data_IF_681011596878
#
_entry.id   IF_681011596878
#
_cell.length_a   1.000
_cell.length_b   1.000
_cell.length_c   1.000
_cell.angle_alpha   90.00
_cell.angle_beta   90.00
_cell.angle_gamma   90.00
#
_symmetry.space_group_name_H-M   'P 1'
#
loop_
_entity.id
_entity.type
_entity.pdbx_description
1 polymer ?
#
# COMPACT_ATOMS: atom_id res chain seq x y z
N UNK A 1 51.44 42.09 -2.05
CA UNK A 1 50.01 41.89 -1.54
C UNK A 1 48.71 41.95 -1.64
N UNK A 2 48.23 41.20 -2.18
CA UNK A 2 46.75 41.61 -3.26
C UNK A 2 45.77 40.56 -2.35
N UNK A 3 45.06 41.12 -1.72
CA UNK A 3 44.06 40.08 -0.78
C UNK A 3 43.26 39.44 -2.26
N UNK A 4 43.70 37.98 -1.93
CA UNK A 4 42.56 37.29 -2.87
C UNK A 4 41.12 36.96 -2.36
N UNK A 5 40.60 37.42 -3.36
CA UNK A 5 38.69 37.45 -3.50
C UNK A 5 38.85 36.14 -3.37
N UNK A 6 37.88 35.74 -1.97
CA UNK A 6 37.88 34.30 -2.14
C UNK A 6 36.06 34.17 -3.16
N UNK A 7 36.36 32.84 -4.18
CA UNK A 7 35.00 33.58 -4.69
C UNK A 7 33.64 32.49 -3.73
N UNK A 8 32.89 33.77 -3.76
CA UNK A 8 31.81 33.10 -3.12
C UNK A 8 30.91 31.67 -3.82
N UNK A 9 30.52 30.84 -2.43
CA UNK A 9 29.86 29.43 -3.43
C UNK A 9 28.42 29.88 -3.99
N UNK A 10 28.59 29.62 -4.73
CA UNK A 10 27.19 29.88 -6.10
C UNK A 10 25.86 28.68 -5.65
N UNK A 11 25.09 29.06 -5.04
CA UNK A 11 24.30 28.11 -4.64
C UNK A 11 23.60 27.12 -5.84
N UNK A 12 24.28 25.88 -5.43
CA UNK A 12 23.57 24.49 -6.22
C UNK A 12 22.44 24.95 -6.64
N UNK A 13 21.79 24.56 -7.87
CA UNK A 13 20.31 24.80 -8.44
C UNK A 13 19.84 23.56 -7.49
N UNK A 14 18.84 24.28 -6.90
CA UNK A 14 17.93 22.91 -6.45
C UNK A 14 17.61 22.21 -7.30
N UNK A 15 17.00 21.00 -7.80
CA UNK A 15 16.94 20.50 -8.40
C UNK A 15 15.59 20.13 -7.57
N UNK A 16 14.68 20.15 -7.41
CA UNK A 16 13.30 19.53 -7.23
C UNK A 16 12.91 18.26 -7.93
N UNK A 17 13.55 17.02 -7.50
CA UNK A 17 12.75 15.76 -8.04
C UNK A 17 11.74 15.61 -7.59
N UNK A 18 10.87 15.94 -8.57
CA UNK A 18 9.75 15.65 -9.19
C UNK A 18 9.78 14.54 -8.55
N UNK A 19 8.41 13.72 -7.63
CA UNK A 19 8.65 12.21 -7.37
C UNK A 19 7.58 11.25 -8.55
N UNK A 20 9.13 10.86 -8.80
CA UNK A 20 8.46 10.32 -10.41
C UNK A 20 9.14 8.63 -10.47
N UNK A 21 9.51 8.57 -9.14
CA UNK A 21 9.97 7.54 -9.28
C UNK A 21 9.30 5.82 -9.16
N UNK A 22 8.52 6.02 -8.59
CA UNK A 22 7.35 4.79 -8.25
C UNK A 22 6.93 4.17 -9.58
N UNK A 23 6.64 5.00 -10.61
CA UNK A 23 5.95 4.57 -11.84
C UNK A 23 6.86 3.83 -12.80
N UNK A 24 8.12 4.32 -12.79
CA UNK A 24 9.60 3.96 -13.22
C UNK A 24 9.80 2.40 -12.91
N UNK A 25 9.55 2.10 -11.15
CA UNK A 25 9.70 1.11 -10.86
C UNK A 25 9.07 -0.06 -11.16
N UNK A 26 9.50 -1.07 -11.99
CA UNK A 26 8.61 -2.46 -11.67
C UNK A 26 8.06 -3.42 -10.25
N UNK A 27 7.33 -3.46 -10.49
CA UNK A 27 7.33 -4.82 -9.08
C UNK A 27 8.07 -5.58 -9.00
N UNK A 28 8.34 -6.31 -7.75
CA UNK A 28 9.32 -7.57 -7.67
C UNK A 28 8.73 -8.61 -8.14
N UNK A 29 9.30 -9.76 -8.71
CA UNK A 29 8.72 -11.11 -9.31
C UNK A 29 7.79 -11.46 -8.37
N UNK A 30 6.45 -11.82 -8.85
CA UNK A 30 5.32 -12.37 -8.37
C UNK A 30 4.20 -11.56 -7.92
N UNK A 31 4.55 -9.99 -7.82
CA UNK A 31 3.85 -9.11 -7.49
C UNK A 31 3.07 -8.20 -9.27
N UNK A 32 1.91 -7.98 -8.78
CA UNK A 32 1.12 -7.33 -9.85
C UNK A 32 1.06 -6.12 -9.39
N UNK A 33 1.41 -5.29 -10.68
CA UNK A 33 1.62 -3.59 -10.30
C UNK A 33 -0.15 -3.00 -10.34
N UNK A 34 -0.09 -1.94 -9.63
CA UNK A 34 -1.62 -1.87 -9.58
C UNK A 34 -2.13 -0.44 -10.80
N UNK A 35 -3.03 -0.96 -11.53
CA UNK A 35 -3.68 -0.27 -12.55
C UNK A 35 -3.91 1.38 -11.97
N UNK A 36 -4.96 1.09 -10.98
CA UNK A 36 -4.92 2.45 -10.33
C UNK A 36 -3.83 3.45 -9.53
N UNK A 37 -2.85 2.98 -9.07
CA UNK A 37 -1.64 3.71 -8.46
C UNK A 37 -0.27 3.22 -9.03
N UNK A 38 0.53 3.45 -9.90
CA UNK A 38 1.64 3.27 -10.50
C UNK A 38 2.78 3.24 -9.11
N UNK A 39 2.42 3.65 -8.15
CA UNK A 39 3.11 3.29 -7.19
C UNK A 39 2.91 2.29 -6.22
N UNK A 40 1.97 1.11 -6.31
CA UNK A 40 1.43 0.10 -5.26
C UNK A 40 1.39 -1.47 -6.90
N UNK A 41 2.08 -2.01 -5.73
CA UNK A 41 2.04 -3.55 -5.70
C UNK A 41 1.43 -4.91 -4.92
N UNK A 42 0.53 -5.76 -5.71
CA UNK A 42 0.28 -5.97 -4.70
C UNK A 42 0.23 -7.62 -5.02
N UNK A 43 0.52 -8.43 -4.21
CA UNK A 43 0.45 -10.19 -3.91
C UNK A 43 -0.62 -10.95 -2.88
N UNK A 44 -0.87 -12.17 -3.57
CA UNK A 44 -1.85 -12.37 -2.42
C UNK A 44 -1.27 -13.91 -2.16
N UNK A 45 -0.18 -14.19 -1.42
CA UNK A 45 0.44 -15.24 -0.85
C UNK A 45 -0.55 -16.48 -0.76
N UNK A 46 0.51 -17.66 -1.63
CA UNK A 46 -0.20 -18.90 -1.50
C UNK A 46 -1.04 -19.38 -0.08
N UNK A 47 0.16 -18.96 0.96
CA UNK A 47 -0.50 -19.78 2.59
C UNK A 47 -1.37 -18.31 2.92
N UNK A 48 -3.11 -19.37 3.43
CA UNK A 48 -3.48 -18.60 3.84
C UNK A 48 -3.23 -18.26 5.44
N UNK A 49 -3.66 -17.24 6.04
CA UNK A 49 -3.24 -16.46 7.84
C UNK A 49 -4.45 -17.13 8.20
N UNK A 50 -4.20 -17.25 9.81
CA UNK A 50 -5.36 -17.81 10.29
C UNK A 50 -5.44 -16.47 11.54
N UNK A 51 -4.88 -15.20 11.54
CA UNK A 51 -4.96 -14.22 11.90
C UNK A 51 -4.55 -12.88 11.52
N UNK A 52 -5.17 -11.80 11.39
CA UNK A 52 -4.97 -10.63 10.77
C UNK A 52 -3.24 -10.09 11.05
N UNK A 53 -2.78 -10.16 12.31
CA UNK A 53 -1.44 -10.09 12.64
C UNK A 53 -0.73 -10.93 11.68
N UNK A 54 -1.14 -11.99 12.02
CA UNK A 54 0.01 -13.23 11.35
C UNK A 54 0.17 -12.83 9.65
N UNK A 55 -1.13 -12.66 9.25
CA UNK A 55 -1.25 -11.70 7.80
C UNK A 55 -0.50 -10.56 7.26
N UNK A 56 -0.34 -9.65 8.06
CA UNK A 56 0.17 -8.51 8.25
C UNK A 56 1.51 -9.13 8.71
N UNK A 57 1.93 -9.37 9.18
CA UNK A 57 3.61 -10.38 9.21
C UNK A 57 3.95 -10.81 7.97
N UNK A 58 2.97 -11.58 7.86
CA UNK A 58 3.52 -12.70 6.31
C UNK A 58 4.05 -11.43 5.31
N UNK A 59 2.85 -9.84 4.91
CA UNK A 59 3.70 -8.92 3.99
C UNK A 59 4.76 -8.58 4.29
N UNK A 60 5.26 -8.10 5.51
CA UNK A 60 6.59 -7.99 5.69
C UNK A 60 7.89 -8.79 5.48
N UNK A 61 7.29 -10.47 5.88
CA UNK A 61 8.30 -11.58 5.20
C UNK A 61 8.68 -11.25 4.02
N UNK A 62 7.69 -11.11 3.02
CA UNK A 62 7.80 -11.55 1.49
C UNK A 62 8.55 -9.84 0.81
N UNK A 63 8.60 -8.66 1.54
CA UNK A 63 9.09 -7.42 0.92
C UNK A 63 9.14 -6.15 2.38
N UNK A 64 10.50 -5.88 2.44
CA UNK A 64 10.74 -5.14 4.36
C UNK A 64 9.67 -3.88 4.25
N UNK A 65 9.12 -3.70 3.15
CA UNK A 65 7.72 -2.47 3.52
C UNK A 65 6.52 -2.87 2.97
N UNK A 66 6.28 -3.95 2.45
CA UNK A 66 4.58 -4.18 2.70
C UNK A 66 4.03 -4.83 4.18
N UNK A 67 2.74 -4.08 3.73
CA UNK A 67 1.67 -4.75 4.95
C UNK A 67 0.57 -5.35 4.19
N UNK A 68 -0.78 -5.53 4.72
CA UNK A 68 -2.31 -5.64 4.07
C UNK A 68 -2.32 -4.50 3.51
N UNK A 69 -3.29 -4.39 2.33
CA UNK A 69 -2.78 -3.36 1.69
C UNK A 69 -4.40 -2.64 2.04
N UNK A 70 -4.09 -1.36 2.11
CA UNK A 70 -5.06 -0.17 1.57
C UNK A 70 -6.26 -0.40 0.99
N UNK A 71 -7.61 0.11 1.03
CA UNK A 71 -8.12 0.71 -0.01
C UNK A 71 -8.66 1.86 -0.02
N UNK A 72 -8.24 2.57 -1.33
CA UNK A 72 -8.30 4.23 -1.62
C UNK A 72 -9.17 4.64 -2.17
N UNK A 73 -9.80 3.68 -3.43
CA UNK A 73 -10.88 4.42 -3.94
C UNK A 73 -11.99 2.96 -4.32
N UNK A 74 -13.05 3.26 -5.21
CA UNK A 74 -13.94 2.49 -5.36
C UNK A 74 -13.01 1.55 -6.74
N UNK A 75 -12.38 2.23 -7.37
CA UNK A 75 -11.67 1.97 -8.75
C UNK A 75 -10.35 0.78 -8.23
N UNK A 76 -9.66 0.71 -7.07
CA UNK A 76 -8.62 0.65 -6.66
C UNK A 76 -9.34 -1.27 -6.15
N UNK A 77 -10.51 -0.82 -5.07
CA UNK A 77 -11.36 -1.81 -4.25
C UNK A 77 -11.64 -2.89 -5.88
N UNK A 78 -12.56 -2.28 -7.06
CA UNK A 78 -12.85 -3.31 -8.05
C UNK A 78 -11.57 -3.86 -8.80
N UNK A 79 -10.05 -2.96 -8.74
CA UNK A 79 -9.40 -3.57 -9.01
C UNK A 79 -8.63 -5.09 -8.11
N UNK A 80 -8.70 -4.89 -6.94
CA UNK A 80 -7.89 -6.22 -5.83
C UNK A 80 -8.89 -7.09 -5.68
N UNK A 81 -10.41 -6.66 -6.25
CA UNK A 81 -11.28 -7.69 -5.85
C UNK A 81 -11.09 -8.52 -7.38
N UNK A 82 -10.96 -8.14 -8.11
CA UNK A 82 -10.86 -8.89 -9.65
C UNK A 82 -9.43 -9.71 -9.44
N UNK A 83 -8.74 -9.03 -9.11
CA UNK A 83 -7.62 -9.50 -8.97
C UNK A 83 -7.38 -10.84 -7.66
N UNK A 84 -8.12 -10.76 -6.93
CA UNK A 84 -8.46 -11.89 -5.81
C UNK A 84 -9.36 -12.77 -6.33
N UNK A 85 -10.07 -12.75 -7.25
CA UNK A 85 -11.21 -13.47 -8.36
C UNK A 85 -10.38 -14.37 -8.80
N UNK A 86 -9.11 -14.37 -9.04
CA UNK A 86 -7.97 -14.99 -10.29
C UNK A 86 -7.69 -16.22 -9.36
N UNK A 87 -8.12 -16.09 -7.87
CA UNK A 87 -7.17 -17.49 -6.64
C UNK A 87 -8.95 -17.74 -6.27
N UNK A 88 -9.79 -18.54 -7.08
CA UNK A 88 -10.75 -19.60 -7.13
C UNK A 88 -10.56 -21.00 -6.54
N UNK A 89 -9.34 -21.22 -6.41
CA UNK A 89 -9.29 -22.53 -5.57
C UNK A 89 -8.93 -22.55 -4.57
N UNK A 90 -8.52 -21.29 -3.81
CA UNK A 90 -8.83 -21.05 -1.89
C UNK A 90 -10.18 -20.54 -1.88
N UNK A 91 -10.88 -21.76 -1.49
CA UNK A 91 -12.05 -22.28 -0.87
C UNK A 91 -12.40 -21.71 0.25
N UNK A 92 -12.72 -20.24 -0.08
CA UNK A 92 -13.61 -19.16 1.02
C UNK A 92 -13.01 -17.72 1.13
N UNK A 93 -13.83 -17.10 0.44
CA UNK A 93 -13.58 -15.67 -0.21
C UNK A 93 -13.12 -14.50 0.79
N UNK A 94 -12.45 -15.24 2.11
CA UNK A 94 -12.13 -14.35 2.82
C UNK A 94 -10.29 -13.65 2.76
N UNK A 95 -10.31 -12.54 2.40
CA UNK A 95 -8.78 -12.19 2.88
C UNK A 95 -8.51 -11.24 3.91
N UNK A 96 -8.06 -11.24 4.27
CA UNK A 96 -7.51 -10.10 5.11
C UNK A 96 -7.03 -8.83 4.54
N UNK A 97 -7.31 -6.97 4.94
CA UNK A 97 -6.85 -6.14 4.57
C UNK A 97 -6.34 -5.53 5.53
N UNK A 98 -5.91 -4.32 5.06
CA UNK A 98 -5.39 -3.38 6.29
C UNK A 98 -5.31 -3.04 7.23
N UNK A 99 -7.09 -2.60 7.31
CA UNK A 99 -8.03 -2.13 8.00
C UNK A 99 -8.18 -3.13 9.47
N UNK A 100 -7.76 -2.49 10.38
CA UNK A 100 -8.06 -2.92 11.91
C UNK A 100 -8.49 -1.78 12.21
N UNK A 101 -9.06 -2.29 13.88
CA UNK A 101 -9.29 -1.46 15.14
C UNK A 101 -8.03 -1.35 16.21
N UNK A 102 -7.48 0.05 16.71
CA UNK A 102 -6.55 0.33 17.59
C UNK A 102 -7.18 1.15 17.99
N UNK A 103 -7.51 0.85 19.53
CA UNK A 103 -7.93 2.08 20.65
C UNK A 103 -9.24 2.38 20.23
N UNK A 104 -9.83 1.58 20.09
CA UNK A 104 -11.16 1.89 19.30
C UNK A 104 -11.84 2.96 18.04
N UNK A 105 -10.55 3.38 17.30
CA UNK A 105 -10.62 3.50 15.91
C UNK A 105 -10.31 2.78 14.92
N UNK A 106 -10.48 2.78 13.74
CA UNK A 106 -10.10 2.10 12.51
C UNK A 106 -8.79 2.83 11.98
N UNK A 107 -7.96 2.07 11.62
CA UNK A 107 -7.10 2.90 11.08
C UNK A 107 -6.13 1.26 10.12
N UNK A 108 -5.89 1.62 9.08
CA UNK A 108 -4.79 1.13 7.94
C UNK A 108 -3.43 0.76 8.42
N UNK A 109 -3.04 -0.55 8.29
CA UNK A 109 -1.39 -0.87 8.69
C UNK A 109 -0.36 -0.48 7.94
N UNK A 110 -0.85 0.39 7.07
CA UNK A 110 0.55 1.32 6.00
C UNK A 110 0.23 2.73 6.40
N UNK A 111 -0.59 2.92 7.20
CA UNK A 111 -0.88 4.37 8.05
C UNK A 111 -1.43 5.29 7.01
N UNK A 112 -2.27 4.89 5.70
CA UNK A 112 -3.21 5.77 5.05
C UNK A 112 -4.27 5.94 5.78
N UNK A 113 -4.70 7.33 5.21
CA UNK A 113 -5.60 8.71 5.80
C UNK A 113 -6.44 8.04 5.11
N UNK A 114 -6.98 7.41 3.80
CA UNK A 114 -8.14 7.10 3.38
C UNK A 114 -9.51 6.89 4.22
N UNK A 115 -10.60 7.99 3.74
CA UNK A 115 -11.71 7.76 3.96
C UNK A 115 -12.67 6.87 3.32
N UNK A 116 -12.25 5.90 2.07
CA UNK A 116 -13.05 5.15 1.43
C UNK A 116 -13.39 3.99 2.23
N UNK A 117 -14.76 3.60 2.20
CA UNK A 117 -15.20 2.44 3.07
C UNK A 117 -16.11 1.51 1.92
N UNK A 118 -16.62 0.43 1.78
CA UNK A 118 -17.17 -0.39 1.35
C UNK A 118 -17.69 -1.86 2.32
N UNK A 119 -18.23 -1.30 3.44
CA UNK A 119 -18.89 -2.09 3.99
C UNK A 119 -19.88 -3.40 3.50
N UNK A 120 -20.00 -4.38 4.16
CA UNK A 120 -21.23 -5.05 3.65
C UNK A 120 -22.69 -4.95 4.62
N UNK A 121 -23.66 -4.75 4.24
CA UNK A 121 -24.71 -4.39 4.82
C UNK A 121 -25.31 -4.32 5.71
N UNK A 122 -24.71 -5.25 6.79
CA UNK A 122 -24.53 -6.11 8.02
C UNK A 122 -23.78 -5.41 8.91
N UNK A 123 -22.77 -4.97 8.57
CA UNK A 123 -21.24 -4.77 8.92
C UNK A 123 -21.60 -2.75 9.19
N UNK A 124 -22.68 -2.43 8.49
CA UNK A 124 -22.96 -0.76 9.02
C UNK A 124 -23.03 -0.58 10.24
N UNK A 125 -23.61 -1.04 11.12
CA UNK A 125 -24.15 -1.19 12.58
C UNK A 125 -23.01 -1.09 13.44
N UNK A 126 -21.63 -1.03 13.12
CA UNK A 126 -20.34 -0.98 14.20
C UNK A 126 -20.08 0.56 13.78
N UNK A 127 -20.43 0.84 12.73
CA UNK A 127 -19.81 2.17 12.17
C UNK A 127 -20.50 3.51 12.31
N UNK A 128 -20.95 3.56 13.87
CA UNK A 128 -21.51 4.74 14.30
C UNK A 128 -21.44 4.63 15.11
#
# INVERSE_FOLDING_TARGET
MEWDELPSPTPNPVTTQKPSDCASIGCPVGWTKSKTNPCHCYIIPANAMSSWSAGNSQCGDLQPSATLTSINSVFENAEIAAYASNFTALCANNFFIGLHKQSNTWQWANNDQSKYSNWKVAQINENV
#
